data_IF_475899273220
#
_entry.id   IF_475899273220
#
_cell.length_a   1.000
_cell.length_b   1.000
_cell.length_c   1.000
_cell.angle_alpha   90.00
_cell.angle_beta   90.00
_cell.angle_gamma   90.00
#
_symmetry.space_group_name_H-M   'P 1'
#
loop_
_entity.id
_entity.type
_entity.pdbx_description
1 polymer ?
#
# COMPACT_ATOMS: atom_id res chain seq x y z
N UNK A 1 -19.65 -38.18 43.85
CA UNK A 1 -19.56 -38.81 43.06
C UNK A 1 -18.16 -38.60 42.33
N UNK A 2 -17.30 -37.30 41.93
CA UNK A 2 -16.72 -36.71 41.16
C UNK A 2 -15.17 -37.64 42.34
N UNK A 3 -15.08 -37.39 43.67
CA UNK A 3 -13.59 -38.22 44.28
C UNK A 3 -13.57 -39.39 44.04
N UNK A 4 -14.89 -40.13 43.83
CA UNK A 4 -14.52 -41.62 43.93
C UNK A 4 -14.04 -41.81 42.12
N UNK A 5 -14.83 -40.96 41.51
CA UNK A 5 -14.04 -41.43 39.96
C UNK A 5 -12.51 -41.37 39.56
N UNK A 6 -11.94 -39.87 40.63
CA UNK A 6 -11.15 -39.31 40.91
C UNK A 6 -9.90 -40.74 41.33
N UNK A 7 -10.39 -41.29 42.51
CA UNK A 7 -9.73 -41.95 43.49
C UNK A 7 -9.33 -43.30 42.51
N UNK A 8 -10.26 -43.63 41.64
CA UNK A 8 -10.45 -45.03 40.96
C UNK A 8 -9.48 -44.61 39.48
N UNK A 9 -9.35 -43.55 39.10
CA UNK A 9 -8.18 -43.08 38.16
C UNK A 9 -6.86 -43.21 38.89
N UNK A 10 -6.81 -42.38 39.94
CA UNK A 10 -5.61 -42.45 40.49
C UNK A 10 -4.89 -44.22 40.93
N UNK A 11 -5.63 -44.83 41.37
CA UNK A 11 -5.52 -46.49 41.71
C UNK A 11 -5.06 -47.05 40.57
N UNK A 12 -5.76 -46.59 39.58
CA UNK A 12 -5.04 -47.55 38.06
C UNK A 12 -3.71 -46.78 37.59
N UNK A 13 -3.67 -45.62 37.31
CA UNK A 13 -2.71 -44.56 37.35
C UNK A 13 -1.10 -44.77 38.28
N UNK A 14 -1.31 -45.13 39.50
CA UNK A 14 -0.45 -45.68 40.41
C UNK A 14 0.17 -46.88 40.01
N UNK A 15 -0.58 -48.20 39.15
CA UNK A 15 -0.18 -49.02 38.83
C UNK A 15 0.11 -49.60 37.58
N UNK A 16 0.19 -48.40 36.66
CA UNK A 16 0.95 -48.43 34.88
C UNK A 16 2.50 -48.54 35.68
N UNK A 17 3.15 -49.43 34.49
CA UNK A 17 4.73 -49.73 33.94
C UNK A 17 4.41 -49.99 32.89
N UNK A 18 4.91 -48.12 31.98
CA UNK A 18 4.57 -48.08 30.53
C UNK A 18 5.83 -49.12 29.77
N UNK A 19 6.83 -49.05 30.62
CA UNK A 19 8.58 -49.93 30.53
C UNK A 19 8.17 -51.60 30.30
N UNK A 20 7.24 -52.04 30.88
CA UNK A 20 7.61 -53.20 31.31
C UNK A 20 8.01 -54.29 30.56
N UNK A 21 9.06 -55.18 30.90
CA UNK A 21 9.72 -56.21 30.00
C UNK A 21 9.29 -57.28 30.50
N UNK A 22 9.70 -58.63 29.41
CA UNK A 22 9.25 -59.79 29.47
C UNK A 22 9.74 -60.68 30.42
N UNK A 23 10.94 -60.28 30.97
CA UNK A 23 11.91 -60.69 31.79
C UNK A 23 12.53 -59.89 32.98
N UNK A 24 11.79 -59.17 33.80
CA UNK A 24 12.07 -58.46 34.64
C UNK A 24 12.78 -59.06 35.75
N UNK A 25 13.75 -59.45 36.25
CA UNK A 25 14.79 -58.69 37.76
C UNK A 25 13.86 -58.06 38.85
N UNK A 26 14.02 -58.45 40.38
CA UNK A 26 13.45 -57.32 40.96
C UNK A 26 14.12 -56.00 40.93
N UNK A 27 15.07 -56.01 40.60
CA UNK A 27 16.31 -54.71 40.39
C UNK A 27 15.55 -53.71 38.49
N UNK A 28 15.34 -54.60 38.05
CA UNK A 28 14.56 -53.75 36.34
C UNK A 28 13.55 -53.64 36.77
N UNK A 29 12.52 -54.11 37.83
CA UNK A 29 11.33 -53.59 37.68
C UNK A 29 11.26 -52.20 38.35
N UNK A 30 12.08 -52.52 39.55
CA UNK A 30 12.50 -50.67 39.81
C UNK A 30 12.87 -49.91 39.22
N UNK A 31 13.55 -50.16 38.77
CA UNK A 31 13.66 -48.91 37.58
C UNK A 31 12.98 -48.66 36.45
N UNK A 32 12.03 -49.88 35.89
CA UNK A 32 10.74 -49.55 34.78
C UNK A 32 9.81 -48.71 35.37
N UNK A 33 9.41 -48.91 36.63
CA UNK A 33 8.40 -48.38 37.46
C UNK A 33 8.92 -46.17 37.82
N UNK A 34 10.03 -46.23 37.98
CA UNK A 34 10.84 -44.71 38.17
C UNK A 34 10.87 -44.35 36.70
N UNK A 35 10.98 -44.99 35.69
CA UNK A 35 11.05 -44.61 34.60
C UNK A 35 9.79 -44.66 34.06
N UNK A 36 8.36 -44.89 34.21
CA UNK A 36 7.41 -44.58 33.76
C UNK A 36 7.38 -43.76 34.47
N UNK A 37 7.04 -43.30 35.96
CA UNK A 37 6.76 -41.88 36.97
C UNK A 37 7.71 -40.60 36.02
N UNK A 38 8.99 -41.09 35.96
CA UNK A 38 10.03 -39.69 35.31
C UNK A 38 8.97 -39.40 33.85
N UNK A 39 8.73 -40.54 33.11
CA UNK A 39 8.22 -40.43 31.27
C UNK A 39 6.47 -39.37 31.77
N UNK A 40 5.94 -40.09 32.64
CA UNK A 40 4.43 -39.31 32.58
C UNK A 40 4.46 -37.54 33.55
N UNK A 41 5.53 -38.00 34.36
CA UNK A 41 5.71 -36.06 34.79
C UNK A 41 5.94 -35.93 34.18
N UNK A 42 7.27 -35.82 33.30
CA UNK A 42 7.56 -35.39 31.97
C UNK A 42 6.52 -35.03 31.12
N UNK A 43 5.92 -35.74 30.47
CA UNK A 43 4.57 -35.44 29.62
C UNK A 43 3.73 -34.59 30.09
N UNK A 44 2.82 -34.55 30.91
CA UNK A 44 2.17 -34.05 31.82
C UNK A 44 2.46 -32.48 31.83
N UNK A 45 4.22 -32.27 32.61
CA UNK A 45 4.54 -31.21 32.22
C UNK A 45 4.61 -30.60 31.71
N UNK A 46 4.59 -31.08 30.00
CA UNK A 46 5.23 -30.76 27.99
C UNK A 46 3.58 -30.37 27.71
N UNK A 47 2.58 -31.39 28.30
CA UNK A 47 1.21 -30.37 28.01
C UNK A 47 0.69 -29.31 28.55
N UNK A 48 1.21 -29.35 29.68
CA UNK A 48 0.99 -28.05 30.79
C UNK A 48 1.41 -27.21 29.96
N UNK A 49 2.77 -26.78 29.47
CA UNK A 49 3.66 -25.94 28.92
C UNK A 49 3.22 -25.46 27.75
N UNK A 50 3.28 -26.37 26.42
CA UNK A 50 2.05 -26.22 25.60
C UNK A 50 0.92 -25.42 25.68
N UNK A 51 0.00 -25.96 26.63
CA UNK A 51 -1.29 -24.86 27.13
C UNK A 51 -0.96 -23.80 27.38
N UNK A 52 -0.30 -23.71 28.47
CA UNK A 52 0.01 -21.96 28.65
C UNK A 52 0.54 -21.73 27.95
N UNK A 53 1.86 -21.60 27.00
CA UNK A 53 2.04 -21.43 25.49
C UNK A 53 1.39 -20.77 24.82
N UNK A 54 0.38 -21.63 24.76
CA UNK A 54 -1.31 -21.58 23.76
C UNK A 54 -2.07 -20.60 24.00
N UNK A 55 -2.34 -20.66 25.80
CA UNK A 55 -3.17 -19.94 26.23
C UNK A 55 -2.43 -18.16 26.23
N UNK A 56 -1.55 -17.95 26.61
CA UNK A 56 -0.80 -16.87 26.32
C UNK A 56 -0.31 -16.04 25.72
N UNK A 57 -0.31 -16.47 24.38
CA UNK A 57 -0.13 -15.92 23.10
C UNK A 57 -0.58 -15.27 22.32
N UNK A 58 -0.33 -13.99 22.17
CA UNK A 58 -1.63 -12.74 21.69
C UNK A 58 -1.81 -13.18 20.34
N UNK A 59 -2.69 -12.99 19.72
CA UNK A 59 -3.54 -13.37 18.80
C UNK A 59 -3.61 -11.92 18.03
N UNK A 60 -2.72 -11.96 17.18
CA UNK A 60 -3.47 -10.04 16.64
C UNK A 60 -4.22 -10.70 15.72
N UNK A 61 -4.96 -9.82 15.70
CA UNK A 61 -6.84 -9.61 14.76
C UNK A 61 -7.09 -8.67 13.62
N UNK A 62 -6.77 -8.91 12.57
CA UNK A 62 -6.85 -8.10 11.43
C UNK A 62 -8.23 -7.43 11.22
N UNK A 63 -8.51 -6.15 11.26
CA UNK A 63 -9.46 -5.44 11.13
C UNK A 63 -9.34 -4.86 9.57
N UNK A 64 -10.16 -4.71 8.86
CA UNK A 64 -10.82 -4.02 7.93
C UNK A 64 -11.53 -3.06 7.39
N UNK A 65 -11.55 -1.98 7.80
CA UNK A 65 -12.57 -0.87 7.96
C UNK A 65 -12.24 -0.51 6.12
N UNK A 66 -13.57 -0.23 5.31
CA UNK A 66 -13.71 -0.05 4.31
C UNK A 66 -13.98 1.85 4.19
N UNK A 67 -12.70 2.89 3.58
CA UNK A 67 -13.34 4.14 3.37
C UNK A 67 -13.25 4.70 4.68
N UNK A 68 -12.94 4.51 5.58
CA UNK A 68 -12.40 5.15 6.72
C UNK A 68 -12.66 6.83 6.89
N UNK A 69 -13.39 7.28 7.36
CA UNK A 69 -13.34 9.36 7.60
C UNK A 69 -11.89 9.52 7.66
N UNK A 70 -11.37 10.69 7.87
CA UNK A 70 -10.06 10.96 7.91
C UNK A 70 -10.05 11.34 9.22
N UNK A 71 -11.26 11.31 9.97
CA UNK A 71 -10.89 11.71 11.45
C UNK A 71 -10.37 10.09 12.26
N UNK A 72 -11.57 9.48 11.53
CA UNK A 72 -10.78 8.00 11.70
C UNK A 72 -9.78 7.36 11.76
N UNK A 73 -9.37 7.19 10.32
CA UNK A 73 -7.73 7.27 10.12
C UNK A 73 -6.77 7.69 10.59
N UNK A 74 -7.15 8.94 10.90
CA UNK A 74 -5.94 9.64 11.72
C UNK A 74 -5.54 9.23 13.11
N UNK A 75 -6.81 8.48 13.95
CA UNK A 75 -7.14 7.68 14.89
C UNK A 75 -6.42 6.44 14.94
N UNK A 76 -6.56 5.93 13.99
CA UNK A 76 -5.97 4.17 13.70
C UNK A 76 -4.83 4.19 13.40
N UNK A 77 -4.17 5.45 12.64
CA UNK A 77 -2.35 5.78 12.87
C UNK A 77 -1.80 6.05 14.04
N UNK A 78 -2.62 6.69 14.35
CA UNK A 78 -2.08 7.28 15.80
C UNK A 78 -1.89 5.87 16.77
N UNK A 79 -2.77 4.94 16.69
CA UNK A 79 -3.05 3.96 17.64
C UNK A 79 -1.94 2.70 17.20
N UNK A 80 -2.18 2.63 16.05
CA UNK A 80 -1.50 1.54 15.55
C UNK A 80 -0.47 1.77 14.25
N UNK A 81 0.77 2.68 14.78
CA UNK A 81 1.12 3.23 13.43
C UNK A 81 2.46 1.67 12.70
N UNK A 82 2.51 1.16 13.26
CA UNK A 82 3.73 -0.08 12.54
C UNK A 82 2.92 -1.13 12.21
N UNK A 83 1.36 -1.06 12.20
CA UNK A 83 0.63 -1.94 11.72
C UNK A 83 -0.88 -1.71 10.99
N UNK A 84 -0.68 -0.53 10.80
CA UNK A 84 -1.40 -0.51 10.15
C UNK A 84 -1.65 -0.46 8.32
N UNK A 85 -2.32 -0.75 7.89
CA UNK A 85 -1.93 -0.92 6.18
C UNK A 85 -2.73 -0.19 5.26
N UNK A 86 -2.71 0.56 4.51
CA UNK A 86 -3.77 1.64 3.48
C UNK A 86 -3.42 1.10 2.10
N UNK A 87 -3.94 -0.04 1.27
CA UNK A 87 -4.04 -0.25 -0.08
C UNK A 87 -4.77 1.01 -0.76
N UNK A 88 -3.91 1.44 -1.81
CA UNK A 88 -4.43 2.83 -2.50
C UNK A 88 -5.77 1.10 -3.00
N UNK A 89 -6.67 2.28 -3.63
CA UNK A 89 -7.79 1.34 -4.74
C UNK A 89 -7.64 1.68 -5.94
N UNK A 90 -6.95 1.97 -6.57
CA UNK A 90 -6.56 2.66 -7.72
C UNK A 90 -4.95 3.35 -7.78
N UNK A 91 -4.40 2.80 -8.83
CA UNK A 91 -2.67 3.08 -8.80
C UNK A 91 -2.65 4.12 -9.88
N UNK A 92 -3.67 4.91 -10.31
CA UNK A 92 -3.77 6.25 -10.80
C UNK A 92 -5.14 6.40 -10.62
N UNK A 93 -5.06 7.74 -10.35
CA UNK A 93 -6.34 8.79 -10.40
C UNK A 93 -6.15 10.33 -11.86
N UNK A 94 -7.18 10.20 -12.76
CA UNK A 94 -7.04 11.24 -13.73
C UNK A 94 -6.88 12.15 -12.85
N UNK A 95 -6.45 13.60 -13.73
CA UNK A 95 -6.46 14.86 -13.35
C UNK A 95 -7.79 15.78 -13.29
N UNK A 96 -8.69 15.53 -13.67
CA UNK A 96 -9.69 15.71 -14.55
C UNK A 96 -10.50 15.35 -13.27
N UNK A 97 -10.60 14.12 -12.21
CA UNK A 97 -11.05 14.02 -10.91
C UNK A 97 -10.59 14.54 -9.89
N UNK A 98 -9.65 15.68 -9.89
CA UNK A 98 -9.38 16.11 -8.23
C UNK A 98 -8.74 17.87 -9.12
N UNK A 99 -8.65 18.19 -9.89
CA UNK A 99 -8.38 19.17 -10.43
C UNK A 99 -9.37 20.29 -11.23
N UNK A 100 -10.36 20.99 -10.78
CA UNK A 100 -11.04 22.13 -11.80
C UNK A 100 -10.35 22.88 -11.97
N UNK A 101 -10.56 23.42 -13.35
CA UNK A 101 -10.10 24.13 -13.96
C UNK A 101 -10.61 25.15 -14.93
N UNK A 102 -11.68 26.56 -14.43
CA UNK A 102 -11.95 27.25 -14.75
C UNK A 102 -10.96 28.52 -15.25
N UNK A 103 -10.89 28.51 -16.56
CA UNK A 103 -9.83 29.39 -17.79
C UNK A 103 -10.51 30.46 -17.67
N UNK A 104 -10.56 31.82 -16.90
CA UNK A 104 -10.97 32.66 -17.54
C UNK A 104 -9.69 33.71 -18.34
N UNK A 105 -10.24 34.00 -19.47
CA UNK A 105 -9.06 34.83 -20.42
C UNK A 105 -9.35 36.39 -19.59
N UNK A 106 -8.32 36.87 -19.39
CA UNK A 106 -8.13 38.45 -18.95
C UNK A 106 -7.91 38.91 -20.55
N UNK A 107 -8.63 39.94 -20.92
CA UNK A 107 -8.72 40.65 -22.23
C UNK A 107 -6.83 41.67 -21.91
N UNK A 108 -6.02 41.29 -23.18
CA UNK A 108 -4.98 42.04 -22.87
C UNK A 108 -5.52 43.77 -22.87
N UNK A 109 -5.30 43.98 -21.54
CA UNK A 109 -5.32 45.48 -21.55
C UNK A 109 -4.04 46.11 -22.25
N UNK A 110 -3.35 46.31 -22.64
CA UNK A 110 -1.76 47.01 -22.79
C UNK A 110 -0.96 45.69 -22.93
N UNK A 111 -0.49 45.88 -24.70
CA UNK A 111 1.02 45.16 -24.82
C UNK A 111 0.99 45.90 -26.34
N UNK A 112 2.22 45.54 -26.63
CA UNK A 112 2.76 46.05 -27.88
C UNK A 112 1.97 45.55 -29.04
N UNK A 113 1.63 44.45 -28.95
CA UNK A 113 1.21 43.49 -30.41
C UNK A 113 -0.30 43.95 -30.39
N UNK A 114 -1.18 44.74 -29.62
CA UNK A 114 -2.48 45.41 -29.68
C UNK A 114 -2.28 47.00 -29.93
N UNK A 115 -1.31 47.40 -29.98
CA UNK A 115 -1.12 48.97 -30.53
C UNK A 115 -1.14 48.69 -31.85
N UNK A 116 -1.34 50.04 -32.60
CA UNK A 116 -1.88 50.06 -34.44
C UNK A 116 -0.54 50.06 -34.72
N UNK A 117 0.69 50.62 -34.35
CA UNK A 117 1.78 50.42 -34.94
C UNK A 117 2.32 48.89 -34.86
N UNK A 118 2.25 47.77 -34.47
CA UNK A 118 2.26 46.61 -34.57
C UNK A 118 1.65 46.12 -35.54
N UNK A 119 0.28 46.37 -35.69
CA UNK A 119 -0.71 46.08 -37.06
C UNK A 119 -0.26 46.64 -38.32
N UNK A 120 0.59 47.78 -37.96
CA UNK A 120 1.15 48.59 -39.36
C UNK A 120 2.26 47.88 -39.96
N UNK A 121 3.29 47.17 -38.77
CA UNK A 121 4.38 46.63 -39.38
C UNK A 121 4.01 45.44 -39.77
N UNK A 122 3.11 45.18 -39.60
CA UNK A 122 2.78 43.36 -40.04
C UNK A 122 2.23 43.64 -41.69
N UNK A 123 1.05 44.85 -41.54
CA UNK A 123 0.02 44.45 -42.81
C UNK A 123 0.39 45.47 -43.79
N UNK A 124 1.32 46.16 -43.67
CA UNK A 124 2.04 47.16 -45.06
C UNK A 124 3.36 46.36 -45.18
N UNK A 125 3.73 45.34 -44.89
CA UNK A 125 4.67 44.64 -45.86
C UNK A 125 4.85 43.47 -46.40
N UNK A 126 4.48 43.09 -47.89
CA UNK A 126 3.82 41.95 -48.66
C UNK A 126 4.87 41.08 -48.76
N UNK A 127 6.28 41.19 -48.08
CA UNK A 127 6.96 40.32 -47.17
C UNK A 127 7.68 40.10 -46.26
N UNK A 128 7.12 39.98 -45.70
CA UNK A 128 7.40 39.53 -43.86
C UNK A 128 7.28 38.00 -44.11
N UNK A 129 8.45 37.34 -43.74
CA UNK A 129 8.79 36.28 -43.13
C UNK A 129 8.71 36.38 -41.48
N UNK A 130 7.88 36.00 -41.19
CA UNK A 130 7.40 35.69 -39.82
C UNK A 130 7.93 34.64 -39.38
N UNK A 131 9.14 34.43 -38.79
CA UNK A 131 10.60 33.65 -38.43
C UNK A 131 10.22 33.40 -36.63
N UNK A 132 9.06 32.41 -36.12
CA UNK A 132 9.01 32.27 -34.66
C UNK A 132 10.23 31.50 -34.23
N UNK A 133 11.49 32.60 -33.35
CA UNK A 133 12.18 32.00 -32.64
C UNK A 133 11.32 31.14 -31.09
N UNK A 134 11.51 30.38 -30.83
CA UNK A 134 11.01 29.28 -29.76
C UNK A 134 11.72 30.23 -28.77
N UNK A 135 11.04 31.02 -27.87
CA UNK A 135 11.62 31.58 -26.51
C UNK A 135 11.90 30.62 -25.36
N UNK A 136 13.61 30.45 -25.17
CA UNK A 136 14.03 29.61 -24.61
C UNK A 136 13.47 30.50 -23.32
N UNK A 137 12.20 29.92 -22.31
CA UNK A 137 11.69 29.87 -21.19
C UNK A 137 13.04 29.94 -19.84
N UNK A 138 13.59 31.27 -19.60
CA UNK A 138 14.48 31.04 -18.51
C UNK A 138 13.53 31.67 -17.48
N UNK A 139 13.00 30.50 -16.84
CA UNK A 139 12.25 30.52 -15.35
C UNK A 139 13.32 30.73 -14.38
N UNK A 140 13.18 32.04 -14.29
CA UNK A 140 14.00 32.23 -12.44
C UNK A 140 13.17 31.84 -11.46
N UNK A 141 13.27 31.01 -11.45
CA UNK A 141 12.58 29.80 -10.32
C UNK A 141 12.93 28.85 -10.34
N UNK A 142 13.37 28.59 -8.91
CA UNK A 142 13.93 27.06 -8.59
C UNK A 142 12.31 26.03 -8.36
N UNK A 143 12.31 25.41 -9.38
CA UNK A 143 11.22 24.48 -9.23
C UNK A 143 12.07 23.36 -10.05
N UNK A 144 11.83 21.64 -9.06
CA UNK A 144 12.48 21.03 -10.00
C UNK A 144 11.14 20.05 -10.36
N UNK A 145 11.56 20.42 -11.82
CA UNK A 145 10.74 19.41 -13.29
C UNK A 145 11.42 18.12 -12.96
N UNK A 146 10.20 17.20 -12.10
CA UNK A 146 10.67 15.82 -12.52
C UNK A 146 11.01 15.37 -13.73
N UNK A 147 11.56 14.36 -13.46
CA UNK A 147 12.02 13.73 -14.99
C UNK A 147 10.86 12.94 -16.12
N UNK A 148 9.85 13.33 -16.17
CA UNK A 148 8.72 13.16 -17.09
C UNK A 148 8.04 14.15 -17.62
N UNK A 149 8.83 15.07 -17.86
CA UNK A 149 8.43 16.58 -18.68
C UNK A 149 8.80 17.04 -19.66
N UNK A 150 10.40 15.97 -19.68
CA UNK A 150 11.51 16.20 -21.14
C UNK A 150 11.26 15.56 -22.16
N UNK A 151 10.30 14.32 -21.84
CA UNK A 151 9.48 13.31 -22.98
C UNK A 151 8.82 13.79 -23.52
N UNK A 152 7.55 14.61 -23.32
CA UNK A 152 6.79 15.47 -23.97
C UNK A 152 7.06 16.36 -25.17
N UNK A 153 8.40 17.18 -25.05
CA UNK A 153 9.06 18.28 -25.95
C UNK A 153 9.53 17.55 -27.43
N UNK A 154 9.83 16.20 -26.90
CA UNK A 154 9.99 15.65 -28.40
C UNK A 154 9.68 14.90 -29.60
N UNK A 155 8.22 15.18 -28.81
CA UNK A 155 7.44 15.06 -30.26
C UNK A 155 6.69 15.60 -30.97
N UNK A 156 6.83 17.07 -30.83
CA UNK A 156 6.69 18.17 -31.70
C UNK A 156 7.33 18.39 -32.81
N UNK A 157 8.32 17.41 -33.53
CA UNK A 157 8.90 17.65 -34.65
C UNK A 157 8.14 16.60 -35.87
N UNK A 158 6.38 17.29 -36.15
CA UNK A 158 6.07 17.05 -37.02
C UNK A 158 5.70 18.29 -38.17
N UNK A 159 6.02 17.73 -39.41
CA UNK A 159 6.17 18.83 -40.77
C UNK A 159 4.56 18.85 -40.68
N UNK A 160 4.19 20.00 -40.90
CA UNK A 160 2.57 20.47 -41.37
C UNK A 160 2.63 20.57 -42.69
N UNK A 161 2.10 19.93 -43.44
CA UNK A 161 1.68 20.63 -45.10
C UNK A 161 0.24 20.82 -44.64
N UNK A 162 0.15 22.08 -45.61
CA UNK A 162 -0.90 22.74 -45.61
C UNK A 162 -1.62 22.55 -46.96
N UNK A 163 -2.35 21.35 -46.50
CA UNK A 163 -3.32 21.17 -47.81
C UNK A 163 -4.92 22.24 -47.45
N UNK A 164 -5.40 23.12 -48.01
CA UNK A 164 -6.31 23.34 -48.43
C UNK A 164 -7.83 22.75 -48.33
N UNK A 165 -8.83 22.69 -47.46
CA UNK A 165 -9.84 22.28 -46.80
C UNK A 165 -10.88 23.67 -47.85
N UNK A 166 -11.23 23.34 -48.75
CA UNK A 166 -12.53 23.76 -49.01
C UNK A 166 -13.87 24.08 -48.15
N UNK A 167 -14.76 24.95 -48.26
CA UNK A 167 -15.83 25.09 -47.76
C UNK A 167 -17.04 24.57 -48.21
N UNK A 168 -17.82 23.34 -47.81
CA UNK A 168 -18.86 23.28 -48.37
C UNK A 168 -20.04 23.09 -47.05
N UNK A 169 -21.06 24.37 -47.29
CA UNK A 169 -22.03 24.65 -46.10
C UNK A 169 -23.05 23.52 -46.94
N UNK A 170 -24.36 22.78 -45.96
CA UNK A 170 -25.07 22.34 -46.40
C UNK A 170 -26.14 22.98 -45.01
N UNK A 171 -27.04 23.36 -44.83
CA UNK A 171 -28.63 23.42 -45.78
C UNK A 171 -29.46 23.09 -44.84
#
# INVERSE_FOLDING_TARGET
>A
MILNIANRLWQKFLRLNLFKKSDSTEQTLRKELIATRVYICSFITSLITITIITAFIVRTIERTESQPSDTRFTQLAKRYPSTIKCPCSKYAISYDAFVTSEVRFHPVCSSRFIEQTWFNMIFTNENISVTCASMEIWTNGHLPLSSSGYDLMSQFHGNYELNGANEHIIG
#
